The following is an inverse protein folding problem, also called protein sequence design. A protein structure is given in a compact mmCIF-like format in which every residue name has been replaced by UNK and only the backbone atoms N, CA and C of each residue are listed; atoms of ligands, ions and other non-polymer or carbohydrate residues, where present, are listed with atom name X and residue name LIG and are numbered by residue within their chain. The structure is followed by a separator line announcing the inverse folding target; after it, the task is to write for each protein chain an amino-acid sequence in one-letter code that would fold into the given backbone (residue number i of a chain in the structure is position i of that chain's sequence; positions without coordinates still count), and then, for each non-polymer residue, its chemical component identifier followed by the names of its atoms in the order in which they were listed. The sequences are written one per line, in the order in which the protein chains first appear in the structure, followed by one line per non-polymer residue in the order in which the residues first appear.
data_IF_301628836072
#
_entry.id   IF_301628836072
#
_cell.length_a   1.000
_cell.length_b   1.000
_cell.length_c   1.000
_cell.angle_alpha   90.00
_cell.angle_beta   90.00
_cell.angle_gamma   90.00
#
_symmetry.space_group_name_H-M   'P 1'
#
loop_
_entity.id
_entity.type
_entity.pdbx_description
1 polymer ?
#
# COMPACT_ATOMS: atom_id res chain seq x y z
N UNK A 1 4.74 -7.00 3.85
CA UNK A 1 5.03 -8.05 5.12
C UNK A 1 3.96 -8.59 6.25
N UNK A 2 2.74 -7.41 6.64
CA UNK A 2 1.60 -7.73 7.04
C UNK A 2 0.97 -9.15 6.72
N UNK A 3 0.71 -9.41 5.26
CA UNK A 3 -0.11 -10.93 5.44
C UNK A 3 1.31 -12.23 5.57
N UNK A 4 2.25 -11.49 5.47
CA UNK A 4 3.75 -12.43 5.43
C UNK A 4 4.01 -13.03 7.01
N UNK A 5 3.52 -11.75 7.90
CA UNK A 5 3.54 -12.05 9.68
C UNK A 5 2.67 -13.25 9.92
N UNK A 6 1.19 -12.62 9.35
CA UNK A 6 0.37 -13.15 10.00
C UNK A 6 0.61 -14.67 9.38
N UNK A 7 1.15 -15.25 8.34
CA UNK A 7 1.05 -16.41 7.91
C UNK A 7 2.46 -16.94 8.85
N UNK A 8 2.91 -16.16 9.19
CA UNK A 8 4.20 -16.69 10.17
C UNK A 8 4.22 -17.28 11.88
N UNK A 9 2.97 -17.06 12.51
CA UNK A 9 1.78 -16.74 13.15
C UNK A 9 2.22 -15.38 14.41
N UNK A 10 2.55 -14.36 13.43
CA UNK A 10 2.28 -13.01 14.22
C UNK A 10 0.92 -12.56 14.31
N UNK A 11 0.79 -12.08 15.48
CA UNK A 11 -0.58 -11.73 15.80
C UNK A 11 -0.60 -10.40 16.11
N UNK A 12 0.33 -9.47 16.53
CA UNK A 12 0.54 -8.09 16.72
C UNK A 12 1.33 -7.31 15.73
N UNK A 13 1.15 -6.24 15.27
CA UNK A 13 2.05 -5.26 14.40
C UNK A 13 1.75 -3.50 14.72
N UNK A 14 2.94 -2.96 14.95
CA UNK A 14 3.02 -1.80 15.27
C UNK A 14 3.89 -1.27 13.86
N UNK A 15 3.55 0.22 12.99
CA UNK A 15 4.65 0.58 12.00
C UNK A 15 3.83 1.97 11.89
N UNK A 16 4.92 3.03 11.58
CA UNK A 16 4.99 4.23 10.94
C UNK A 16 4.59 4.27 9.51
N UNK A 17 4.67 3.70 8.66
CA UNK A 17 4.39 3.33 7.22
C UNK A 17 3.15 4.03 6.77
N UNK A 18 1.87 3.27 7.08
CA UNK A 18 0.77 4.22 6.64
C UNK A 18 0.82 6.01 6.88
N UNK A 19 0.78 6.49 8.11
CA UNK A 19 1.10 7.65 8.44
C UNK A 19 2.19 8.77 7.26
N UNK A 20 3.59 7.73 7.31
CA UNK A 20 5.16 8.49 6.31
C UNK A 20 4.23 8.45 4.70
N UNK A 21 3.53 6.90 4.25
CA UNK A 21 3.30 7.12 3.33
C UNK A 21 2.66 8.42 2.71
N UNK A 22 1.38 8.46 3.43
CA UNK A 22 0.11 9.15 3.31
C UNK A 22 0.68 10.98 3.32
N UNK A 23 1.64 11.06 4.41
CA UNK A 23 2.02 12.37 4.20
C UNK A 23 3.14 12.85 2.91
N UNK A 24 4.05 11.76 2.04
CA UNK A 24 4.55 11.77 1.06
C UNK A 24 3.45 11.19 0.06
N UNK A 25 2.06 11.68 -0.35
CA UNK A 25 1.38 11.54 -1.20
C UNK A 25 1.28 10.05 -1.54
N UNK A 26 1.86 8.99 -1.04
CA UNK A 26 1.38 7.59 -1.42
C UNK A 26 0.70 7.05 -0.46
N UNK A 27 -0.35 6.28 -1.08
CA UNK A 27 -1.70 5.46 -0.80
C UNK A 27 -1.78 4.25 -1.11
N UNK A 28 -2.44 3.50 -0.29
CA UNK A 28 -2.46 2.07 -0.35
C UNK A 28 -3.88 1.46 -0.86
N UNK A 29 -4.24 1.13 -2.29
CA UNK A 29 -4.98 0.82 -2.31
C UNK A 29 -5.39 -1.05 -2.37
N UNK A 30 -6.53 -1.89 -2.81
CA UNK A 30 -6.25 -3.07 -3.12
C UNK A 30 -5.34 -3.35 -4.75
N UNK A 31 -5.91 -2.47 -5.38
CA UNK A 31 -4.64 -2.00 -6.84
C UNK A 31 -3.57 -1.57 -6.49
N UNK A 32 -3.18 -2.27 -5.57
CA UNK A 32 -1.59 -1.50 -5.52
C UNK A 32 -1.20 -0.13 -4.94
N UNK A 33 -0.14 0.15 -4.65
CA UNK A 33 0.41 1.91 -3.94
C UNK A 33 0.22 2.37 -5.11
N UNK A 34 -0.88 3.77 -4.80
CA UNK A 34 -0.95 4.71 -5.74
C UNK A 34 -0.31 6.04 -5.20
N UNK A 35 0.07 7.04 -5.72
CA UNK A 35 0.54 8.15 -5.85
C UNK A 35 0.18 9.48 -6.15
N UNK A 36 -0.44 10.15 -5.65
CA UNK A 36 -1.42 11.19 -5.41
C UNK A 36 -1.18 12.21 -6.20
N UNK A 37 0.20 12.38 -6.45
CA UNK A 37 1.38 13.40 -7.58
C UNK A 37 1.19 13.25 -8.81
N UNK A 38 0.90 11.63 -9.14
CA UNK A 38 0.98 11.30 -9.97
C UNK A 38 -0.06 12.27 -11.27
N UNK A 39 0.29 12.73 -12.81
CA UNK A 39 -0.59 13.41 -13.24
C UNK A 39 -1.75 12.67 -13.70
N UNK A 40 -2.18 11.47 -14.02
CA UNK A 40 -3.21 11.16 -14.46
C UNK A 40 -4.08 11.06 -13.08
N UNK A 41 -3.80 11.71 -12.01
CA UNK A 41 -5.40 11.85 -11.03
C UNK A 41 -5.73 13.37 -11.19
N UNK A 42 -4.87 14.71 -11.78
CA UNK A 42 -5.51 16.02 -11.80
C UNK A 42 -6.65 16.55 -12.21
N UNK A 43 -7.46 15.72 -12.37
CA UNK A 43 -8.35 15.75 -12.94
C UNK A 43 -9.69 14.28 -12.81
N UNK A 44 -9.00 13.50 -11.74
CA UNK A 44 -9.61 12.31 -11.52
C UNK A 44 -11.00 12.66 -10.61
N UNK A 45 -11.76 12.38 -11.00
CA UNK A 45 -13.33 13.21 -9.72
C UNK A 45 -13.58 11.66 -9.03
N UNK A 46 -13.45 10.68 -8.99
CA UNK A 46 -13.51 9.54 -7.93
C UNK A 46 -12.57 9.52 -6.87
N UNK A 47 -13.20 9.37 -5.57
CA UNK A 47 -12.53 8.96 -4.50
C UNK A 47 -10.75 7.70 -4.26
N UNK A 48 -10.38 7.52 -3.77
CA UNK A 48 -8.94 7.25 -4.17
C UNK A 48 -8.95 5.75 -4.20
N UNK A 49 -10.05 5.25 -3.91
CA UNK A 49 -10.82 3.65 -3.52
C UNK A 49 -12.40 3.38 -3.45
N UNK A 50 -12.91 3.16 -4.37
CA UNK A 50 -14.83 3.71 -4.49
C UNK A 50 -15.25 2.42 -3.36
N UNK A 51 -14.40 1.13 -3.01
CA UNK A 51 -14.73 0.07 -2.50
C UNK A 51 -13.98 0.41 -0.50
N UNK A 52 -13.47 1.65 -0.83
CA UNK A 52 -13.25 2.07 0.65
C UNK A 52 -13.81 2.69 1.34
N UNK A 53 -14.36 1.91 2.86
CA UNK A 53 -14.96 2.43 3.70
C UNK A 53 -14.80 3.90 4.99
N UNK A 54 -13.57 4.30 4.49
CA UNK A 54 -12.53 5.66 5.52
C UNK A 54 -13.78 6.51 4.89
N UNK A 55 -13.21 7.78 6.11
CA UNK A 55 -13.89 9.41 6.39
C UNK A 55 -13.71 9.98 5.00
N UNK A 56 -12.58 9.70 4.18
CA UNK A 56 -12.20 10.39 3.12
C UNK A 56 -12.93 10.22 1.63
N UNK A 57 -12.82 8.45 1.33
CA UNK A 57 -13.97 7.80 0.43
C UNK A 57 -15.26 8.14 0.19
N UNK A 58 -16.05 8.02 1.62
CA UNK A 58 -17.19 7.63 1.79
C UNK A 58 -18.02 9.63 2.03
N UNK A 59 -16.89 10.54 2.22
CA UNK A 59 -17.12 11.89 2.02
C UNK A 59 -17.38 12.02 0.18
N UNK A 60 -16.62 11.42 -0.62
CA UNK A 60 -16.32 11.83 -1.79
C UNK A 60 -15.31 12.57 -2.03
N UNK A 61 -14.19 12.17 -1.47
CA UNK A 61 -13.00 13.26 -1.45
C UNK A 61 -12.47 12.67 -2.27
N UNK A 62 -12.41 13.87 -3.94
CA UNK A 62 -12.02 13.02 -5.09
C UNK A 62 -10.02 13.21 -5.10
N UNK A 63 -9.95 12.31 -5.65
CA UNK A 63 -8.59 12.47 -6.16
C UNK A 63 -7.71 13.51 -7.18
N UNK A 64 -8.58 14.38 -7.76
CA UNK A 64 -8.04 15.78 -7.95
C UNK A 64 -7.75 16.49 -6.99
N UNK A 65 -8.71 16.51 -6.17
CA UNK A 65 -9.06 17.67 -4.92
C UNK A 65 -7.52 16.86 -4.01
N UNK A 66 -7.14 15.83 -3.54
CA UNK A 66 -6.43 15.55 -2.56
C UNK A 66 -5.35 16.00 -3.19
N UNK A 67 -5.11 15.11 -4.49
CA UNK A 67 -3.77 15.81 -5.26
C UNK A 67 -3.34 17.73 -4.95
N UNK A 68 -4.72 18.66 -5.44
CA UNK A 68 -4.95 19.66 -5.17
C UNK A 68 -4.48 20.08 -3.80
N UNK A 69 -5.16 20.01 -2.71
CA UNK A 69 -4.43 19.91 -1.54
C UNK A 69 -2.73 19.74 -0.87
N UNK A 70 -2.60 18.11 -1.17
CA UNK A 70 -1.15 17.88 -1.68
C UNK A 70 -0.21 18.68 -1.79
N UNK A 71 -0.36 19.49 -3.54
CA UNK A 71 0.57 20.51 -4.12
C UNK A 71 0.39 21.96 -3.60
N UNK A 72 -0.58 22.24 -2.60
CA UNK A 72 -0.94 23.41 -2.26
C UNK A 72 0.23 23.68 -0.88
N UNK A 73 0.29 22.07 -0.71
CA UNK A 73 1.15 22.41 0.68
C UNK A 73 0.08 22.10 2.14
N UNK A 74 -1.51 22.26 1.85
CA UNK A 74 -2.68 21.97 2.89
C UNK A 74 -2.53 20.83 3.88
N UNK A 75 -3.01 21.05 5.01
CA UNK A 75 -2.61 20.10 5.79
C UNK A 75 -3.91 19.10 6.02
N UNK A 76 -4.78 19.25 5.58
CA UNK A 76 -6.09 18.81 5.11
C UNK A 76 -5.91 17.30 4.33
N UNK A 77 -5.23 17.83 3.25
CA UNK A 77 -4.97 16.58 2.08
C UNK A 77 -4.23 15.37 2.70
N UNK A 78 -3.14 15.79 3.67
CA UNK A 78 -2.15 14.92 4.55
C UNK A 78 -3.19 14.17 5.55
N UNK A 79 -3.99 14.77 6.12
CA UNK A 79 -4.89 14.20 7.29
C UNK A 79 -5.88 13.23 6.50
N UNK A 80 -6.16 13.31 5.55
CA UNK A 80 -7.25 12.68 4.59
C UNK A 80 -6.63 11.26 4.45
N UNK A 81 -5.55 11.41 3.91
CA UNK A 81 -4.53 10.69 3.20
C UNK A 81 -4.31 9.81 4.18
N UNK A 82 -4.04 10.26 5.43
CA UNK A 82 -3.31 9.66 6.47
C UNK A 82 -4.65 8.06 7.22
N UNK A 83 -6.01 8.94 7.09
CA UNK A 83 -7.18 8.23 7.71
C UNK A 83 -7.45 7.34 6.41
N UNK A 84 -7.36 7.17 5.47
CA UNK A 84 -7.56 6.79 4.13
C UNK A 84 -6.22 5.16 4.42
N UNK A 85 -4.66 5.67 4.73
CA UNK A 85 -3.74 4.25 4.86
C UNK A 85 -4.08 3.60 5.98
N UNK A 86 -4.33 4.36 6.86
CA UNK A 86 -4.70 3.73 8.72
C UNK A 86 -5.86 2.64 8.27
N UNK A 87 -6.82 3.13 7.95
CA UNK A 87 -8.31 2.16 7.28
C UNK A 87 -7.64 1.22 6.65
N UNK A 88 -7.05 1.56 5.70
CA UNK A 88 -6.73 0.47 4.39
C UNK A 88 -5.95 -0.51 5.26
N UNK A 89 -4.82 -0.44 6.29
CA UNK A 89 -4.06 -1.37 7.58
C UNK A 89 -5.39 -2.30 7.93
N UNK A 90 -6.45 -1.55 8.61
CA UNK A 90 -7.30 -2.32 9.26
C UNK A 90 -8.44 -2.92 8.52
N UNK A 91 -8.30 -2.54 7.43
CA UNK A 91 -9.08 -3.75 6.46
C UNK A 91 -8.59 -5.00 6.49
N UNK A 92 -7.52 -4.89 6.31
CA UNK A 92 -6.10 -5.65 5.20
C UNK A 92 -6.33 -6.71 6.02
N UNK A 93 -6.34 -6.26 7.59
CA UNK A 93 -6.12 -7.21 8.82
C UNK A 93 -7.24 -7.61 9.22
N UNK A 94 -8.40 -7.05 9.12
CA UNK A 94 -9.92 -7.57 9.57
C UNK A 94 -9.95 -8.78 8.10
N UNK A 95 -9.79 -8.43 7.39
CA UNK A 95 -10.34 -9.51 6.18
C UNK A 95 -9.10 -10.88 6.40
N UNK A 96 -8.07 -10.51 7.14
CA UNK A 96 -7.21 -11.38 7.19
C UNK A 96 -7.46 -12.24 7.87
N UNK A 97 -8.26 -11.85 9.49
CA UNK A 97 -9.11 -12.47 10.73
C UNK A 97 -9.64 -13.36 9.58
N UNK A 98 -10.99 -12.94 9.23
CA UNK A 98 -12.59 -12.88 8.53
C UNK A 98 -11.79 -14.80 7.55
N UNK A 99 -10.74 -14.81 7.21
CA UNK A 99 -10.08 -15.78 5.87
C UNK A 99 -9.73 -16.85 7.26
N UNK A 100 -8.82 -16.30 8.14
CA UNK A 100 -8.71 -17.39 9.34
C UNK A 100 -9.67 -18.37 9.74
N UNK A 101 -10.97 -17.25 10.35
CA UNK A 101 -11.96 -18.00 10.68
C UNK A 101 -12.60 -19.23 9.97
N UNK A 102 -12.72 -18.39 8.27
CA UNK A 102 -13.35 -19.66 7.28
C UNK A 102 -11.68 -20.38 6.78
N UNK A 103 -11.01 -20.61 7.45
CA UNK A 103 -10.31 -21.63 7.25
C UNK A 103 -9.74 -21.52 5.87
N UNK A 104 -9.46 -20.62 5.27
CA UNK A 104 -9.28 -19.89 3.56
C UNK A 104 -8.27 -19.16 3.77
N UNK A 105 -7.32 -18.69 4.80
CA UNK A 105 -6.28 -17.45 4.49
C UNK A 105 -5.14 -18.03 3.79
N UNK A 106 -4.73 -18.90 3.97
CA UNK A 106 -3.53 -19.58 2.85
C UNK A 106 -3.84 -19.55 1.57
N UNK A 107 -4.86 -19.49 1.35
CA UNK A 107 -5.44 -19.78 -0.72
C UNK A 107 -5.69 -18.03 -1.09
N UNK A 108 -5.79 -17.23 0.06
CA UNK A 108 -6.67 -15.81 -0.14
C UNK A 108 -4.65 -14.91 -0.26
N UNK A 109 -4.04 -15.62 1.00
CA UNK A 109 -2.79 -14.84 1.13
C UNK A 109 -1.82 -14.98 0.27
N UNK A 110 -1.73 -15.61 -0.73
CA UNK A 110 -1.49 -16.68 -1.98
C UNK A 110 -1.78 -15.72 -3.02
N UNK A 111 -3.37 -15.57 -3.29
CA UNK A 111 -3.77 -15.00 -4.10
C UNK A 111 -3.23 -13.28 -4.02
N UNK A 112 -3.49 -12.74 -2.95
CA UNK A 112 -3.33 -11.21 -2.59
C UNK A 112 -1.78 -11.03 -2.61
N UNK A 113 -0.73 -11.87 -2.74
CA UNK A 113 0.85 -11.34 -2.79
C UNK A 113 0.91 -11.77 -3.89
N UNK A 114 0.22 -12.52 -4.93
CA UNK A 114 0.58 -12.75 -6.55
C UNK A 114 -0.14 -11.52 -7.12
N UNK A 115 -1.39 -10.73 -5.91
CA UNK A 115 -1.31 -9.65 -7.02
C UNK A 115 -1.09 -8.60 -6.56
N UNK A 116 -1.78 -7.24 -6.68
CA UNK A 116 -1.16 -5.66 -7.09
C UNK A 116 -0.30 -5.84 -5.30
N UNK A 117 -1.09 -6.13 -3.91
CA UNK A 117 -0.18 -6.11 -2.74
C UNK A 117 0.93 -6.79 -2.66
N UNK A 118 1.12 -7.59 -3.73
CA UNK A 118 2.50 -8.53 -3.24
C UNK A 118 3.71 -7.62 -4.37
N UNK A 119 3.06 -6.98 -4.70
CA UNK A 119 4.43 -6.07 -6.27
C UNK A 119 4.96 -5.22 -5.34
N UNK A 120 5.85 -4.87 -5.05
CA UNK A 120 6.92 -3.95 -5.06
C UNK A 120 6.53 -3.14 -5.73
N UNK A 121 6.27 -1.88 -5.97
CA UNK A 121 6.14 -0.76 -6.83
C UNK A 121 7.81 0.22 -7.31
N UNK A 122 8.97 -0.04 -6.61
CA UNK A 122 10.06 0.24 -6.37
C UNK A 122 10.68 -0.83 -5.93
N UNK A 123 10.18 -2.01 -6.25
CA UNK A 123 11.14 -3.19 -6.63
C UNK A 123 11.74 -3.27 -8.33
N UNK A 124 13.02 -3.80 -8.44
CA UNK A 124 13.24 -4.08 -10.00
C UNK A 124 11.77 -4.33 -10.92
N UNK A 125 11.88 -4.15 -12.27
CA UNK A 125 10.78 -5.05 -12.83
C UNK A 125 11.12 -6.13 -13.17
N UNK A 126 10.34 -6.76 -13.21
CA UNK A 126 10.35 -8.59 -13.36
C UNK A 126 10.20 -9.20 -11.80
N UNK A 127 9.42 -9.73 -10.85
CA UNK A 127 9.28 -9.84 -9.83
C UNK A 127 10.39 -11.05 -9.57
N UNK A 128 11.06 -10.89 -8.24
CA UNK A 128 12.12 -11.45 -8.33
C UNK A 128 13.74 -10.42 -7.87
N UNK A 129 13.46 -9.24 -6.96
CA UNK A 129 14.37 -8.44 -6.44
C UNK A 129 14.48 -8.51 -5.33
N UNK A 130 15.19 -9.63 -5.41
CA UNK A 130 15.67 -10.13 -3.52
C UNK A 130 17.04 -9.54 -3.36
N UNK A 131 17.27 -8.89 -2.25
CA UNK A 131 18.54 -8.70 -1.76
C UNK A 131 19.38 -9.70 -1.76
N UNK A 132 20.61 -9.68 -2.66
CA UNK A 132 21.68 -10.37 -2.55
C UNK A 132 22.36 -10.43 -1.65
N UNK A 133 23.77 -11.29 -1.47
CA UNK A 133 24.67 -11.11 -0.81
C UNK A 133 25.75 -10.85 -1.79
N UNK A 134 26.81 -10.00 -1.98
CA UNK A 134 27.68 -9.89 -2.66
C UNK A 134 29.28 -11.46 -1.92
N UNK A 135 30.07 -11.42 -2.79
CA UNK A 135 31.28 -12.20 -2.28
C UNK A 135 31.90 -12.17 -0.96
N UNK A 136 31.39 -10.87 -0.62
CA UNK A 136 32.18 -10.18 0.66
C UNK A 136 30.68 -10.28 1.59
N UNK A 137 29.59 -10.53 1.19
CA UNK A 137 28.65 -11.35 2.07
C UNK A 137 27.26 -9.40 2.81
N UNK A 138 28.15 -8.83 1.97
CA UNK A 138 27.10 -7.09 1.78
C UNK A 138 26.12 -7.64 1.44
N UNK A 139 24.79 -7.15 1.53
CA UNK A 139 23.34 -6.87 1.15
C UNK A 139 23.37 -5.89 0.14
N UNK A 140 23.37 -6.07 -1.44
CA UNK A 140 23.44 -5.60 -2.19
C UNK A 140 21.89 -5.78 -2.94
N UNK A 141 21.47 -4.73 -3.82
CA UNK A 141 20.19 -5.11 -4.50
C UNK A 141 20.37 -6.03 -5.68
N UNK A 142 19.68 -6.80 -6.05
CA UNK A 142 19.52 -7.66 -7.00
C UNK A 142 19.31 -6.91 -8.56
N UNK A 143 19.97 -5.51 -9.05
CA UNK A 143 20.16 -4.73 -10.05
C UNK A 143 20.53 -6.15 -10.76
N UNK A 144 20.56 -6.45 -11.99
CA UNK A 144 21.59 -6.72 -12.77
C UNK A 144 21.66 -5.48 -13.85
N UNK A 145 22.79 -4.47 -13.50
CA UNK A 145 23.47 -3.98 -14.75
C UNK A 145 23.61 -4.36 -16.16
N UNK A 146 21.93 -4.58 -16.68
CA UNK A 146 22.34 -4.88 -18.05
C UNK A 146 22.66 -3.75 -18.63
N UNK A 147 24.19 -3.78 -19.73
CA UNK A 147 24.85 -3.14 -20.62
C UNK A 147 24.09 -2.39 -21.31
#
# INVERSE_FOLDING_TARGET
DLIRGVRKGADMFDCVMPTRHARRGNLFTWNGRLSIKNAAHTEAPGPIDPDCGCYACRKGYSRAYLRHLFQAGETLGQRLMTIHNLYFYQDLLARARDEIDRGRFSSWAEEQLAGPLGRDPEGPPGGGGGWRRDRSGRIVSGVSARE
#
